data_IF_837922568533
#
_entry.id   IF_837922568533
#
_cell.length_a   1.000
_cell.length_b   1.000
_cell.length_c   1.000
_cell.angle_alpha   90.00
_cell.angle_beta   90.00
_cell.angle_gamma   90.00
#
_symmetry.space_group_name_H-M   'P 1'
#
loop_
_entity.id
_entity.type
_entity.pdbx_description
1 polymer ?
#
# COMPACT_ATOMS: atom_id res chain seq x y z
N UNK A 1 5.43 3.94 13.83
CA UNK A 1 5.92 4.29 12.05
C UNK A 1 4.99 4.38 11.25
N UNK A 2 5.10 5.64 10.17
CA UNK A 2 6.45 4.92 9.60
C UNK A 2 7.23 6.27 9.19
N UNK A 3 8.43 5.86 8.49
CA UNK A 3 8.87 6.69 7.11
C UNK A 3 8.47 6.51 5.79
N UNK A 4 8.60 7.43 4.92
CA UNK A 4 8.92 7.49 3.56
C UNK A 4 10.14 7.28 2.71
N UNK A 5 10.10 6.87 1.78
CA UNK A 5 11.34 7.29 0.76
C UNK A 5 11.18 6.93 -0.52
N UNK A 6 11.06 8.29 -1.45
CA UNK A 6 10.56 8.11 -3.14
C UNK A 6 11.87 7.50 -4.25
N UNK A 7 11.36 6.84 -4.64
CA UNK A 7 12.56 6.51 -5.94
C UNK A 7 13.29 5.35 -5.73
N UNK A 8 13.32 4.63 -4.87
CA UNK A 8 14.42 3.91 -4.55
C UNK A 8 13.17 2.44 -3.95
N UNK A 9 14.26 1.35 -4.19
CA UNK A 9 13.56 -0.07 -3.70
C UNK A 9 14.40 -0.68 -2.95
N UNK A 10 15.40 -0.18 -2.13
CA UNK A 10 15.98 -0.38 -0.78
C UNK A 10 14.98 -0.39 0.04
N UNK A 11 15.44 -1.45 1.03
CA UNK A 11 14.25 -2.61 2.37
C UNK A 11 15.39 -2.09 2.74
N UNK A 12 16.50 -2.02 2.92
CA UNK A 12 17.64 -2.01 4.12
C UNK A 12 16.85 -0.93 5.41
N UNK A 13 16.64 -1.43 6.43
CA UNK A 13 16.11 -0.54 7.70
C UNK A 13 17.57 0.30 8.20
N UNK A 14 17.54 1.59 8.42
CA UNK A 14 18.94 2.25 8.76
C UNK A 14 18.85 2.66 10.35
N UNK A 15 20.00 2.49 10.79
CA UNK A 15 19.93 2.98 12.21
C UNK A 15 19.27 4.43 13.03
N UNK A 16 19.65 5.07 11.80
CA UNK A 16 18.81 6.74 11.72
C UNK A 16 17.43 6.93 11.59
N UNK A 17 17.00 6.27 11.09
CA UNK A 17 15.22 5.88 10.93
C UNK A 17 14.47 5.03 12.56
N UNK A 18 15.52 4.25 13.01
CA UNK A 18 15.15 3.51 13.59
C UNK A 18 15.35 4.85 15.16
N UNK A 19 16.26 5.30 15.11
CA UNK A 19 16.03 6.29 16.05
C UNK A 19 14.95 7.63 16.15
N UNK A 20 14.96 7.51 14.38
CA UNK A 20 13.79 9.12 14.58
C UNK A 20 12.24 8.42 15.20
N UNK A 21 12.36 7.08 14.70
CA UNK A 21 11.08 6.63 14.81
C UNK A 21 11.01 6.24 16.43
N UNK A 22 11.68 6.06 17.38
CA UNK A 22 11.78 5.78 19.05
C UNK A 22 11.74 6.89 19.43
N UNK A 23 12.64 8.12 18.96
CA UNK A 23 12.04 9.42 19.62
C UNK A 23 10.60 9.59 18.86
N UNK A 24 10.06 9.80 18.36
CA UNK A 24 8.52 9.68 17.91
C UNK A 24 7.52 9.17 18.64
N UNK A 25 7.88 7.84 18.68
CA UNK A 25 7.03 7.05 20.06
C UNK A 25 7.22 7.33 21.05
N UNK A 26 8.26 7.45 22.07
CA UNK A 26 8.80 8.12 23.14
C UNK A 26 8.20 9.24 23.76
N UNK A 27 7.99 10.00 22.37
CA UNK A 27 7.75 11.58 22.96
C UNK A 27 6.57 11.51 23.14
N UNK A 28 5.48 10.65 22.62
CA UNK A 28 4.56 10.81 22.95
C UNK A 28 3.78 9.52 24.10
N UNK A 29 4.29 8.68 24.02
CA UNK A 29 3.85 7.46 25.09
C UNK A 29 5.55 6.89 25.56
N UNK A 30 6.40 7.51 26.74
CA UNK A 30 7.44 7.29 27.24
C UNK A 30 7.64 5.89 27.89
N UNK A 31 6.66 5.38 28.26
CA UNK A 31 6.23 4.52 28.87
C UNK A 31 6.79 2.85 27.51
N UNK A 32 6.83 3.29 26.61
CA UNK A 32 7.49 2.55 25.63
C UNK A 32 9.14 2.17 26.17
N UNK A 33 9.52 3.13 26.15
CA UNK A 33 11.12 3.20 26.45
C UNK A 33 11.32 1.57 27.83
N UNK A 34 10.53 0.51 28.17
CA UNK A 34 10.61 0.02 29.20
C UNK A 34 10.49 -1.31 28.49
N UNK A 35 9.79 -1.47 27.03
CA UNK A 35 9.99 -2.51 26.38
C UNK A 35 11.02 -2.81 24.93
N UNK A 36 11.27 -4.01 25.44
CA UNK A 36 11.95 -4.30 23.61
C UNK A 36 11.66 -4.33 22.60
N UNK A 37 12.33 -3.42 21.36
CA UNK A 37 11.83 -3.72 20.02
C UNK A 37 11.97 -4.98 19.52
N UNK A 38 10.61 -5.40 19.03
CA UNK A 38 10.38 -6.94 18.84
C UNK A 38 11.24 -6.96 17.18
N UNK A 39 10.75 -5.93 16.73
CA UNK A 39 11.39 -5.97 14.95
C UNK A 39 11.31 -4.38 14.40
N UNK A 40 12.36 -4.17 13.43
CA UNK A 40 12.53 -3.50 13.12
C UNK A 40 12.78 -3.41 11.38
N UNK A 41 12.38 -3.12 10.20
CA UNK A 41 11.79 -3.61 9.13
C UNK A 41 11.17 -2.42 8.02
N UNK A 42 11.54 -2.55 7.13
CA UNK A 42 11.18 -1.58 5.58
C UNK A 42 10.49 -2.36 5.09
N UNK A 43 9.50 -1.87 3.67
CA UNK A 43 8.81 -2.28 2.52
C UNK A 43 8.24 -1.40 1.57
N UNK A 44 8.64 -2.29 0.58
CA UNK A 44 7.74 -0.77 -0.74
C UNK A 44 6.74 -0.79 -0.59
N UNK A 45 6.03 0.30 -0.92
CA UNK A 45 4.51 0.35 -1.33
C UNK A 45 4.17 1.32 -2.62
N UNK A 46 3.40 0.15 -3.28
CA UNK A 46 3.15 0.86 -4.75
C UNK A 46 1.94 1.03 -4.77
N UNK A 47 2.38 2.64 -5.53
CA UNK A 47 1.55 3.40 -5.75
C UNK A 47 1.02 4.13 -7.18
N UNK A 48 0.14 4.35 -7.19
CA UNK A 48 0.14 5.46 -8.54
C UNK A 48 0.38 6.68 -8.30
N UNK A 49 0.79 7.72 -9.65
CA UNK A 49 1.16 8.88 -9.19
C UNK A 49 -0.20 9.64 -9.09
N UNK A 50 -1.31 9.15 -9.07
CA UNK A 50 -2.95 9.91 -8.47
C UNK A 50 -2.87 9.31 -7.37
N UNK A 51 -2.56 8.29 -7.19
CA UNK A 51 -2.98 7.87 -5.87
C UNK A 51 -4.15 6.71 -5.61
N UNK A 52 -4.67 6.46 -6.98
CA UNK A 52 -5.72 5.74 -7.29
C UNK A 52 -5.33 4.31 -7.88
N UNK A 53 -5.85 3.30 -7.47
CA UNK A 53 -4.81 1.79 -7.85
C UNK A 53 -5.62 1.53 -9.41
N UNK A 54 -4.73 1.04 -9.98
CA UNK A 54 -5.50 0.14 -11.06
C UNK A 54 -6.09 -1.25 -10.69
N UNK A 55 -7.48 -0.92 -11.33
CA UNK A 55 -8.03 -2.47 -10.51
C UNK A 55 -8.69 -2.68 -11.94
N UNK A 56 -8.56 -3.10 -13.13
CA UNK A 56 -9.02 -3.97 -14.39
C UNK A 56 -8.37 -4.60 -15.25
N UNK A 57 -8.58 -4.64 -16.62
CA UNK A 57 -8.33 -5.27 -17.54
C UNK A 57 -6.97 -4.39 -18.30
N UNK A 58 -6.03 -4.92 -18.58
CA UNK A 58 -4.92 -4.06 -19.49
C UNK A 58 -5.27 -3.54 -20.69
N UNK A 59 -5.16 -2.38 -21.52
CA UNK A 59 -5.27 -1.98 -22.17
C UNK A 59 -4.67 -3.16 -23.25
N UNK A 60 -5.23 -3.47 -24.56
CA UNK A 60 -4.78 -4.09 -25.57
C UNK A 60 -4.47 -5.92 -24.90
N UNK A 61 -4.62 -6.21 -23.91
CA UNK A 61 -3.82 -7.26 -23.38
C UNK A 61 -5.56 -8.41 -23.25
N UNK A 62 -6.10 -8.82 -23.58
CA UNK A 62 -7.07 -9.90 -23.64
C UNK A 62 -7.48 -10.21 -22.45
N UNK A 63 -6.12 -10.88 -22.13
CA UNK A 63 -6.06 -12.27 -20.71
C UNK A 63 -5.10 -11.75 -19.83
N UNK A 64 -5.30 -9.94 -19.25
CA UNK A 64 -4.18 -9.85 -18.62
C UNK A 64 -4.96 -8.24 -17.80
N UNK A 65 -4.91 -8.54 -16.39
CA UNK A 65 -5.78 -8.28 -15.09
C UNK A 65 -4.66 -7.64 -14.62
N UNK A 66 -5.38 -6.55 -13.81
CA UNK A 66 -4.50 -5.88 -12.72
C UNK A 66 -4.97 -5.28 -11.14
N UNK A 67 -4.68 -5.61 -10.34
CA UNK A 67 -5.47 -4.93 -8.88
C UNK A 67 -4.06 -4.77 -8.05
N UNK A 68 -3.75 -3.21 -8.63
CA UNK A 68 -1.99 -2.72 -8.26
C UNK A 68 -1.86 -1.13 -7.25
N UNK A 69 -1.09 -1.13 -6.77
CA UNK A 69 -1.18 0.41 -6.79
C UNK A 69 -1.59 1.13 -5.57
N UNK A 70 -1.79 0.24 -4.46
CA UNK A 70 -3.12 0.95 -3.01
C UNK A 70 -2.22 1.78 -1.90
N UNK A 71 -0.86 2.10 -2.30
CA UNK A 71 -0.05 2.53 -1.48
C UNK A 71 -0.27 2.42 -0.30
N UNK A 72 -0.96 3.47 0.66
CA UNK A 72 -1.08 2.95 1.95
C UNK A 72 -2.22 2.86 2.66
N UNK A 73 -3.10 2.54 1.58
CA UNK A 73 -4.62 1.60 1.82
C UNK A 73 -4.70 0.26 1.04
N UNK A 74 -3.92 -0.40 0.72
CA UNK A 74 -3.90 -1.24 0.13
C UNK A 74 -5.07 -3.01 1.09
N UNK A 75 -4.26 -2.77 3.10
CA UNK A 75 -4.77 -3.96 3.50
C UNK A 75 -6.59 -3.08 3.91
N UNK A 76 -6.43 -2.02 3.59
CA UNK A 76 -8.12 -1.32 3.91
C UNK A 76 -9.08 -1.17 2.59
N UNK A 77 -8.77 -1.29 1.55
CA UNK A 77 -9.24 -1.44 0.04
C UNK A 77 -9.68 -2.83 -0.24
N UNK A 78 -8.47 -4.24 0.34
CA UNK A 78 -8.25 -5.25 -0.34
C UNK A 78 -9.47 -5.72 -0.84
N UNK A 79 -10.61 -6.51 0.21
CA UNK A 79 -11.65 -6.88 -0.14
C UNK A 79 -12.65 -6.25 -1.53
N UNK A 80 -12.59 -4.67 -1.21
CA UNK A 80 -13.34 -4.42 -2.33
C UNK A 80 -12.91 -4.03 -3.38
N UNK A 81 -11.48 -4.25 -3.82
CA UNK A 81 -10.54 -4.04 -4.71
C UNK A 81 -10.85 -5.15 -5.41
N UNK A 82 -10.85 -6.58 -4.48
CA UNK A 82 -11.31 -7.41 -5.32
C UNK A 82 -12.31 -8.10 -5.77
N UNK A 83 -13.12 -7.62 -5.04
CA UNK A 83 -14.45 -7.48 -5.10
C UNK A 83 -15.02 -6.95 -6.80
N UNK A 84 -14.36 -5.51 -6.86
CA UNK A 84 -14.56 -5.14 -8.18
C UNK A 84 -13.96 -6.02 -9.63
N UNK A 85 -12.69 -6.29 -9.02
CA UNK A 85 -11.95 -7.01 -10.00
C UNK A 85 -12.66 -8.29 -10.73
N UNK A 86 -13.27 -8.85 -9.56
CA UNK A 86 -13.94 -9.99 -10.33
C UNK A 86 -15.50 -9.84 -11.02
N UNK A 87 -16.58 -8.73 -10.29
CA UNK A 87 -17.09 -8.40 -10.81
C UNK A 87 -16.61 -7.99 -12.59
N UNK A 88 -15.72 -7.24 -12.81
CA UNK A 88 -15.26 -6.58 -13.96
C UNK A 88 -14.66 -7.66 -15.00
N UNK A 89 -14.01 -9.16 -14.46
CA UNK A 89 -13.84 -10.69 -14.83
C UNK A 89 -15.17 -11.28 -15.33
N UNK A 90 -15.95 -11.59 -14.33
CA UNK A 90 -17.03 -11.93 -14.97
C UNK A 90 -18.82 -11.25 -15.62
N UNK A 91 -18.24 -9.90 -15.95
CA UNK A 91 -19.27 -9.14 -16.97
C UNK A 91 -20.22 -8.78 -16.06
N UNK A 92 -20.25 -8.84 -14.59
CA UNK A 92 -21.08 -8.29 -13.23
C UNK A 92 -21.25 -6.72 -13.35
N UNK A 93 -22.15 -6.27 -12.98
CA UNK A 93 -22.58 -4.97 -12.58
C UNK A 93 -21.26 -4.67 -11.40
N UNK A 94 -20.59 -3.79 -11.88
CA UNK A 94 -19.67 -3.48 -10.39
C UNK A 94 -19.91 -3.07 -9.32
N UNK A 95 -19.48 -2.75 -7.80
CA UNK A 95 -20.19 -2.81 -6.75
C UNK A 95 -19.66 -0.84 -7.09
N UNK A 96 -18.84 -0.28 -7.92
CA UNK A 96 -18.60 1.06 -7.52
C UNK A 96 -18.07 1.24 -9.21
N UNK A 97 -18.44 2.40 -9.27
CA UNK A 97 -17.70 3.28 -10.56
C UNK A 97 -16.38 2.20 -10.94
N UNK A 98 -15.96 1.52 -11.94
CA UNK A 98 -14.76 1.16 -12.61
C UNK A 98 -13.68 2.17 -12.87
N UNK A 99 -14.43 3.09 -13.68
CA UNK A 99 -13.37 4.22 -14.51
C UNK A 99 -12.29 4.50 -13.94
N UNK A 100 -12.63 5.52 -12.63
CA UNK A 100 -11.67 6.13 -12.14
C UNK A 100 -10.21 5.30 -11.78
N UNK A 101 -10.39 3.58 -12.05
CA UNK A 101 -9.48 2.82 -11.63
C UNK A 101 -8.86 1.95 -12.84
N UNK A 102 -9.36 2.41 -14.20
CA UNK A 102 -8.59 2.58 -15.35
C UNK A 102 -7.15 3.07 -15.38
N UNK A 103 -6.39 2.31 -16.55
CA UNK A 103 -5.28 2.44 -17.05
C UNK A 103 -5.25 3.94 -18.08
#
# INVERSE_FOLDING_TARGET
GSTLEAGTFDKTPTASVRQQLMEFALSRYPELGMFEVAYHWAGIRPGKADSIPYIGRVPGRERLWMNAGHFRNGVVTSIASAQLLTALMQGETPPVDPAPYAF
#
